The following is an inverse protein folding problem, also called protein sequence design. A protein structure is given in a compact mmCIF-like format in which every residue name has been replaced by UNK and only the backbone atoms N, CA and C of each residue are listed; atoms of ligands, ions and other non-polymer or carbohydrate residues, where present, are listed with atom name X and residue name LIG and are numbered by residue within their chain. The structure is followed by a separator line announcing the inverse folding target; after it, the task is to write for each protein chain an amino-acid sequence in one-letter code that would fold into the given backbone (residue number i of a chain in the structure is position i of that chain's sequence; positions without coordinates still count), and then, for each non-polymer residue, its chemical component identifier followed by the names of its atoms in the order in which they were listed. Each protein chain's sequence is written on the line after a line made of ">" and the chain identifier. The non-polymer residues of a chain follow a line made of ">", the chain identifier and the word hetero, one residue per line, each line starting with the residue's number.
data_IF_113980862550
#
_entry.id   IF_113980862550
#
_cell.length_a   1.000
_cell.length_b   1.000
_cell.length_c   1.000
_cell.angle_alpha   90.00
_cell.angle_beta   90.00
_cell.angle_gamma   90.00
#
_symmetry.space_group_name_H-M   'P 1'
#
loop_
_entity.id
_entity.type
_entity.pdbx_description
1 polymer ?
#
# COMPACT_ATOMS: atom_id res chain seq x y z
N UNK A 1 30.42 -6.23 0.98
CA UNK A 1 30.39 -5.18 0.95
C UNK A 1 29.65 -4.47 1.42
N UNK A 2 29.79 -3.08 1.76
CA UNK A 2 28.64 -1.93 2.00
C UNK A 2 27.94 -1.76 0.77
N UNK A 3 26.45 -1.87 0.46
CA UNK A 3 26.00 -1.13 -0.98
C UNK A 3 26.39 0.10 -0.96
N UNK A 4 27.09 0.68 -1.88
CA UNK A 4 26.71 1.62 -2.41
C UNK A 4 25.84 2.82 -3.25
N UNK A 5 25.66 3.59 -3.55
CA UNK A 5 24.34 4.15 -3.99
C UNK A 5 24.49 3.78 -5.96
N UNK A 6 25.47 3.69 -6.23
CA UNK A 6 25.56 3.31 -7.47
C UNK A 6 25.03 2.07 -7.73
N UNK A 7 25.36 0.87 -6.36
CA UNK A 7 24.45 -0.46 -6.62
C UNK A 7 23.60 -0.57 -6.43
N UNK A 8 22.97 0.26 -5.45
CA UNK A 8 21.22 0.86 -5.49
C UNK A 8 20.34 1.32 -6.37
N UNK A 9 20.72 2.40 -7.23
CA UNK A 9 19.56 2.82 -8.27
C UNK A 9 19.21 2.40 -9.00
N UNK A 10 19.77 1.18 -9.85
CA UNK A 10 19.13 0.66 -10.60
C UNK A 10 17.59 -0.45 -9.80
N UNK A 11 17.25 -0.59 -8.65
CA UNK A 11 16.53 -1.28 -7.57
C UNK A 11 15.51 -0.28 -7.42
N UNK A 12 15.11 1.24 -8.16
CA UNK A 12 14.08 1.74 -8.26
C UNK A 12 12.67 1.23 -9.13
N UNK A 13 13.39 -0.08 -9.87
CA UNK A 13 12.73 -0.90 -10.71
C UNK A 13 11.74 -1.55 -9.46
N UNK A 14 12.17 -2.35 -8.65
CA UNK A 14 11.81 -2.90 -7.74
C UNK A 14 10.75 -2.06 -6.65
N UNK A 15 11.46 -0.70 -6.72
CA UNK A 15 10.74 0.60 -5.53
C UNK A 15 9.22 -0.14 -6.22
N UNK A 16 9.56 0.85 -7.64
CA UNK A 16 8.23 0.90 -8.74
C UNK A 16 7.46 -0.36 -8.53
N UNK A 17 7.47 -1.60 -8.78
CA UNK A 17 6.87 -2.71 -8.56
C UNK A 17 6.40 -2.63 -7.27
N UNK A 18 7.21 -2.44 -6.22
CA UNK A 18 6.53 -2.72 -5.34
C UNK A 18 5.04 -1.74 -5.06
N UNK A 19 5.00 -0.84 -5.75
CA UNK A 19 4.19 0.37 -5.26
C UNK A 19 2.88 -0.05 -6.39
N UNK A 20 2.83 -0.91 -6.84
CA UNK A 20 1.75 -1.60 -7.99
C UNK A 20 2.24 -0.68 -9.34
N UNK A 21 3.57 -0.12 -9.87
CA UNK A 21 3.81 1.10 -10.93
C UNK A 21 4.70 0.20 -12.13
N UNK A 22 4.16 -0.08 -13.28
CA UNK A 22 4.60 -0.60 -14.16
C UNK A 22 6.15 0.67 -14.55
N UNK A 23 6.98 0.15 -14.46
CA UNK A 23 7.96 1.37 -15.10
C UNK A 23 7.90 1.32 -16.74
N UNK A 24 7.19 0.71 -17.11
CA UNK A 24 7.21 0.75 -19.12
C UNK A 24 6.28 1.26 -19.65
N UNK A 25 5.13 1.60 -18.59
CA UNK A 25 4.39 2.73 -18.55
C UNK A 25 4.51 3.79 -17.98
N UNK A 26 3.75 5.73 -18.82
CA UNK A 26 3.89 6.29 -17.33
C UNK A 26 2.65 6.18 -16.61
N UNK A 27 3.09 6.72 -15.91
CA UNK A 27 2.50 6.53 -14.23
C UNK A 27 2.03 8.04 -13.93
N UNK A 28 0.85 8.32 -12.52
CA UNK A 28 1.25 9.47 -11.76
C UNK A 28 2.24 9.90 -11.23
N UNK A 29 2.07 11.13 -10.86
CA UNK A 29 3.63 11.54 -10.51
C UNK A 29 3.73 11.30 -8.78
N UNK A 30 4.91 10.80 -8.74
CA UNK A 30 5.37 10.96 -7.43
C UNK A 30 5.74 11.89 -6.78
N UNK A 31 5.55 13.12 -6.86
CA UNK A 31 5.78 14.24 -6.17
C UNK A 31 4.11 14.48 -5.41
N UNK A 32 4.38 14.35 -3.97
CA UNK A 32 3.49 15.07 -3.13
C UNK A 32 3.26 16.53 -3.36
N UNK A 33 3.53 17.08 -4.15
CA UNK A 33 2.95 18.41 -4.28
C UNK A 33 2.37 18.96 -5.59
N UNK A 34 2.40 17.65 -6.25
CA UNK A 34 2.19 17.79 -7.95
C UNK A 34 0.40 17.07 -8.02
N UNK A 35 -0.70 17.50 -7.65
CA UNK A 35 -1.65 16.98 -8.11
C UNK A 35 -2.05 16.04 -9.55
N UNK A 36 -1.32 15.33 -9.63
CA UNK A 36 -1.38 14.41 -11.23
C UNK A 36 -2.55 14.31 -11.73
N UNK A 37 -3.58 14.81 -12.85
CA UNK A 37 -4.73 14.19 -13.14
C UNK A 37 -4.57 13.27 -13.89
N UNK A 38 -4.11 13.56 -14.99
CA UNK A 38 -3.43 12.72 -16.07
C UNK A 38 -1.50 11.88 -15.89
N UNK A 39 -1.14 10.72 -16.13
CA UNK A 39 -0.35 10.00 -15.95
C UNK A 39 0.92 10.82 -16.62
N UNK A 40 1.71 11.71 -15.56
CA UNK A 40 2.85 12.18 -16.45
C UNK A 40 3.71 12.11 -15.95
N UNK A 41 3.96 11.13 -15.26
CA UNK A 41 5.75 10.50 -14.66
C UNK A 41 6.29 9.58 -15.64
N UNK A 42 7.69 9.11 -15.68
CA UNK A 42 7.95 7.98 -16.52
C UNK A 42 8.98 7.66 -16.17
N UNK A 43 9.96 6.52 -16.47
CA UNK A 43 10.50 5.96 -15.77
C UNK A 43 11.77 6.01 -16.89
N UNK A 44 12.93 6.55 -16.61
CA UNK A 44 14.43 6.76 -17.74
C UNK A 44 15.30 5.75 -16.97
N UNK A 45 15.37 4.33 -18.19
CA UNK A 45 16.36 3.35 -17.33
C UNK A 45 17.97 3.49 -17.83
N UNK A 46 17.98 4.51 -18.48
CA UNK A 46 19.26 5.03 -18.58
C UNK A 46 20.08 5.91 -17.91
N UNK A 47 19.20 6.80 -17.06
CA UNK A 47 19.58 7.81 -16.16
C UNK A 47 18.80 7.10 -14.38
N UNK A 48 18.20 6.20 -14.61
CA UNK A 48 17.77 4.97 -13.53
C UNK A 48 16.82 6.16 -12.38
N UNK A 49 15.70 6.91 -13.18
CA UNK A 49 15.29 7.80 -12.14
C UNK A 49 13.59 8.18 -12.56
N UNK A 50 13.19 8.48 -11.92
CA UNK A 50 11.64 8.60 -12.74
C UNK A 50 11.45 10.47 -13.00
N UNK A 51 10.81 10.52 -14.07
CA UNK A 51 10.66 12.25 -14.38
C UNK A 51 9.12 12.31 -14.78
N UNK A 52 8.76 13.26 -14.24
CA UNK A 52 7.74 13.72 -14.57
C UNK A 52 7.43 14.81 -15.73
N UNK A 53 6.55 14.94 -16.85
CA UNK A 53 6.79 15.70 -18.05
C UNK A 53 5.75 16.92 -17.53
N UNK A 54 4.95 16.90 -16.32
CA UNK A 54 3.97 18.30 -15.98
C UNK A 54 4.94 19.31 -15.57
N UNK A 55 5.74 18.13 -14.04
CA UNK A 55 6.22 19.77 -13.21
C UNK A 55 7.66 19.74 -13.00
N UNK A 56 7.73 18.76 -13.72
CA UNK A 56 9.47 18.51 -13.73
C UNK A 56 10.51 17.98 -13.10
N UNK A 57 9.47 17.68 -11.80
CA UNK A 57 10.18 17.02 -10.78
C UNK A 57 11.25 15.22 -11.47
N UNK A 58 11.67 14.98 -10.80
CA UNK A 58 13.07 14.29 -11.43
C UNK A 58 13.82 13.72 -10.00
N UNK A 59 13.63 11.90 -9.97
CA UNK A 59 13.49 11.45 -8.73
C UNK A 59 14.37 10.18 -8.91
N UNK A 60 15.27 10.13 -7.76
CA UNK A 60 15.98 8.46 -8.36
C UNK A 60 15.85 7.65 -6.66
N UNK A 61 15.72 6.28 -6.35
CA UNK A 61 15.55 5.48 -5.68
C UNK A 61 15.03 5.72 -4.22
N UNK A 62 16.75 6.65 -3.83
CA UNK A 62 16.80 7.65 -2.57
C UNK A 62 16.12 8.94 -2.27
N UNK A 63 16.01 10.11 -3.53
CA UNK A 63 14.75 10.64 -3.21
C UNK A 63 13.48 10.18 -2.82
N UNK A 64 12.82 9.01 -3.79
CA UNK A 64 12.10 8.80 -3.37
C UNK A 64 11.32 7.69 -1.95
N UNK A 65 12.56 7.35 -1.02
CA UNK A 65 12.63 6.60 -0.25
C UNK A 65 12.61 7.93 0.90
N UNK A 66 13.28 8.66 1.01
CA UNK A 66 13.42 10.31 1.73
C UNK A 66 11.87 10.50 1.70
N UNK A 67 11.44 11.12 0.63
CA UNK A 67 9.70 11.81 0.50
C UNK A 67 8.81 10.32 1.58
N UNK A 68 8.46 9.26 1.11
CA UNK A 68 7.82 8.16 1.72
C UNK A 68 7.96 8.63 3.04
N UNK A 69 9.57 8.24 3.92
CA UNK A 69 9.42 7.92 5.29
C UNK A 69 10.14 9.86 5.57
N UNK A 70 9.98 10.24 5.09
CA UNK A 70 10.68 12.14 5.33
C UNK A 70 12.01 11.70 6.32
N UNK A 71 12.49 11.39 5.35
CA UNK A 71 14.23 11.34 5.42
C UNK A 71 14.74 12.89 5.12
N UNK A 72 15.52 13.07 5.86
CA UNK A 72 16.49 14.41 5.80
C UNK A 72 18.46 14.06 5.90
N UNK A 73 18.39 12.80 5.70
CA UNK A 73 19.76 12.47 5.33
C UNK A 73 19.89 11.75 4.50
N UNK A 74 21.05 11.59 3.60
CA UNK A 74 21.36 10.84 2.27
C UNK A 74 21.69 9.47 2.68
N UNK A 75 22.57 9.49 3.95
CA UNK A 75 22.77 8.07 4.49
C UNK A 75 22.01 7.37 5.24
N UNK A 76 20.68 8.37 5.64
CA UNK A 76 19.57 6.83 6.08
C UNK A 76 18.78 6.53 5.16
N UNK A 77 18.79 7.26 3.99
CA UNK A 77 18.35 7.06 3.06
C UNK A 77 18.57 5.73 1.89
N UNK A 78 20.57 6.06 2.14
CA UNK A 78 20.88 4.52 1.32
C UNK A 78 21.12 3.52 2.68
N UNK A 79 20.85 4.13 3.90
CA UNK A 79 20.71 2.18 4.88
C UNK A 79 19.35 1.77 4.76
N UNK A 80 18.27 2.55 4.24
CA UNK A 80 17.12 2.25 4.04
C UNK A 80 16.87 1.80 2.77
N UNK A 81 17.73 2.14 1.63
CA UNK A 81 17.71 1.09 0.33
C UNK A 81 18.21 0.25 0.79
N UNK A 82 19.55 -0.36 1.31
CA UNK A 82 20.47 -1.53 1.29
C UNK A 82 19.48 -1.94 2.34
N UNK A 83 19.00 -1.68 3.40
CA UNK A 83 18.05 -2.87 3.93
C UNK A 83 17.35 -3.38 3.04
N UNK A 84 16.08 -2.47 2.13
CA UNK A 84 14.97 -3.11 1.51
C UNK A 84 15.44 -3.88 0.38
N UNK A 85 16.61 -3.28 -0.54
CA UNK A 85 16.98 -3.41 -1.94
C UNK A 85 18.44 -4.21 -1.88
N UNK A 86 19.10 -3.73 -0.58
CA UNK A 86 20.63 -4.75 -0.86
C UNK A 86 20.90 -6.04 -0.97
N UNK A 87 22.17 -6.21 -1.46
CA UNK A 87 22.65 -7.39 -1.62
C UNK A 87 23.30 -7.62 -0.08
N UNK A 88 22.13 -8.87 0.39
CA UNK A 88 22.39 -9.79 1.20
C UNK A 88 22.56 -10.66 0.41
N UNK A 89 23.88 -11.69 0.73
CA UNK A 89 24.47 -12.54 0.12
C UNK A 89 24.28 -13.02 -1.41
N UNK A 90 25.04 -12.93 -2.88
CA UNK A 90 24.47 -13.07 -3.95
C UNK A 90 24.38 -14.48 -4.21
N UNK A 91 23.60 -14.87 -3.94
CA UNK A 91 22.83 -15.76 -4.17
C UNK A 91 21.51 -16.51 -4.27
N UNK A 92 20.71 -16.14 -3.76
CA UNK A 92 18.97 -16.26 -4.03
C UNK A 92 18.20 -15.04 -4.16
N UNK A 93 17.09 -14.59 -4.58
CA UNK A 93 16.65 -13.68 -4.85
C UNK A 93 15.93 -13.91 -3.13
N UNK A 94 15.20 -13.25 -2.66
CA UNK A 94 14.18 -13.17 -1.43
C UNK A 94 13.38 -14.14 -1.75
N UNK A 95 12.58 -14.86 -1.25
CA UNK A 95 11.48 -15.79 -1.40
C UNK A 95 10.44 -14.79 -1.39
N UNK A 96 10.46 -13.49 -0.90
CA UNK A 96 9.47 -12.60 -1.41
C UNK A 96 9.60 -11.52 -2.56
N UNK A 97 10.56 -11.65 -3.21
CA UNK A 97 10.81 -10.91 -4.33
C UNK A 97 10.43 -11.22 -5.21
N UNK A 98 10.63 -13.39 -5.14
CA UNK A 98 10.14 -13.94 -6.20
C UNK A 98 8.73 -14.00 -6.60
N UNK A 99 7.87 -13.84 -5.12
CA UNK A 99 6.42 -13.89 -5.20
C UNK A 99 6.00 -12.43 -5.89
N UNK A 100 6.59 -11.42 -5.84
CA UNK A 100 6.08 -10.22 -6.40
C UNK A 100 5.73 -10.40 -7.75
N UNK A 101 6.70 -11.57 -8.44
CA UNK A 101 6.34 -11.58 -9.79
C UNK A 101 5.73 -12.46 -10.07
N UNK A 102 5.17 -13.15 -9.97
CA UNK A 102 4.58 -14.28 -10.02
C UNK A 102 2.62 -14.25 -9.92
N UNK A 103 2.39 -14.53 -10.85
CA UNK A 103 0.63 -14.39 -10.96
C UNK A 103 0.71 -15.93 -10.06
N UNK A 104 -0.90 -14.83 -9.19
CA UNK A 104 -1.06 -16.51 -7.89
C UNK A 104 -2.16 -17.21 -7.99
N UNK A 105 -2.23 -18.21 -8.00
CA UNK A 105 -3.93 -18.96 -8.35
C UNK A 105 -4.59 -18.64 -7.44
N UNK A 106 -5.95 -18.61 -7.80
CA UNK A 106 -7.24 -18.61 -7.08
C UNK A 106 -7.11 -19.23 -5.56
N UNK A 107 -6.28 -20.16 -5.33
CA UNK A 107 -7.07 -21.05 -4.26
C UNK A 107 -5.64 -20.45 -3.31
N UNK A 108 -4.49 -19.56 -3.73
CA UNK A 108 -3.11 -19.18 -2.74
C UNK A 108 -3.70 -18.67 -1.67
N UNK A 109 -4.63 -17.36 -1.31
CA UNK A 109 -5.27 -17.09 -0.32
C UNK A 109 -5.88 -17.91 0.89
N UNK A 110 -6.50 -19.10 0.57
CA UNK A 110 -7.22 -20.46 1.17
C UNK A 110 -5.87 -20.88 1.86
N UNK A 111 -4.86 -21.74 0.69
CA UNK A 111 -4.16 -22.03 1.22
C UNK A 111 -3.35 -21.72 2.60
N UNK A 112 -3.02 -19.95 2.24
CA UNK A 112 -2.47 -19.38 3.42
C UNK A 112 -3.09 -19.26 4.37
N UNK A 113 -4.63 -18.95 4.69
CA UNK A 113 -5.63 -19.55 5.64
C UNK A 113 -5.19 -20.58 6.51
N UNK A 114 -5.02 -21.45 5.76
CA UNK A 114 -4.31 -22.75 6.72
C UNK A 114 -3.54 -23.10 7.48
N UNK A 115 -2.22 -22.16 7.30
CA UNK A 115 -1.24 -21.61 7.82
C UNK A 115 -1.20 -20.04 8.56
N UNK A 116 -2.28 -19.47 8.99
CA UNK A 116 -2.59 -18.67 10.03
C UNK A 116 -1.73 -18.75 10.88
N UNK A 117 -2.11 -19.85 11.71
CA UNK A 117 -1.06 -20.34 13.43
C UNK A 117 0.41 -20.31 13.38
N UNK A 118 0.63 -20.70 11.85
CA UNK A 118 2.43 -20.55 11.88
C UNK A 118 3.28 -18.95 12.06
N UNK A 119 2.06 -18.06 12.37
CA UNK A 119 2.50 -16.74 13.00
C UNK A 119 1.99 -16.40 13.84
N UNK A 120 2.54 -15.38 15.00
CA UNK A 120 2.42 -14.63 16.00
C UNK A 120 1.88 -13.18 15.40
N UNK A 121 2.09 -12.54 14.07
CA UNK A 121 2.25 -11.59 13.11
C UNK A 121 0.53 -10.72 13.58
N UNK A 122 -0.52 -11.65 13.57
CA UNK A 122 -2.05 -10.83 13.43
C UNK A 122 -2.04 -10.59 15.08
N UNK A 123 -1.55 -11.24 16.00
CA UNK A 123 -1.70 -11.13 17.84
C UNK A 123 -0.96 -9.92 17.90
N UNK A 124 0.50 -9.79 17.52
CA UNK A 124 1.31 -8.81 17.49
C UNK A 124 0.27 -7.21 17.40
N UNK A 125 -0.35 -7.57 16.20
CA UNK A 125 -1.09 -6.43 15.50
C UNK A 125 -2.58 -5.78 16.13
N UNK A 126 -2.75 -6.92 17.43
CA UNK A 126 -3.69 -6.32 18.26
C UNK A 126 -5.53 -7.29 17.33
N UNK A 127 -5.16 -8.18 16.65
CA UNK A 127 -6.00 -9.00 16.07
C UNK A 127 -6.26 -10.39 16.62
N UNK A 128 -7.59 -10.32 17.05
CA UNK A 128 -8.00 -11.75 17.37
C UNK A 128 -8.35 -12.86 16.75
N UNK A 129 -8.36 -14.27 17.21
CA UNK A 129 -8.64 -15.24 16.16
C UNK A 129 -9.79 -15.25 15.65
N UNK A 130 -10.97 -14.80 16.10
CA UNK A 130 -12.40 -14.34 15.57
C UNK A 130 -12.21 -13.20 14.46
N UNK A 131 -11.30 -12.07 14.04
CA UNK A 131 -10.80 -11.18 12.85
C UNK A 131 -10.47 -12.35 12.07
N UNK A 132 -8.95 -12.95 12.58
CA UNK A 132 -8.16 -13.83 11.60
C UNK A 132 -9.50 -14.65 10.82
N UNK A 133 -9.81 -15.40 11.50
CA UNK A 133 -10.68 -15.97 10.88
C UNK A 133 -11.99 -15.59 10.19
N UNK A 134 -12.72 -14.76 10.83
CA UNK A 134 -13.58 -13.78 9.92
C UNK A 134 -13.08 -13.59 8.52
N UNK A 135 -12.08 -12.99 8.21
CA UNK A 135 -11.50 -12.38 7.38
C UNK A 135 -10.62 -12.96 6.43
N UNK A 136 -10.68 -14.25 7.09
CA UNK A 136 -9.44 -15.16 6.61
C UNK A 136 -8.24 -15.02 6.20
N UNK A 137 -7.66 -14.50 7.25
CA UNK A 137 -6.35 -13.83 6.88
C UNK A 137 -5.24 -14.90 7.13
N UNK A 138 -4.39 -15.21 6.16
CA UNK A 138 -3.78 -16.50 6.04
C UNK A 138 -1.81 -15.67 6.18
N UNK A 139 -1.07 -17.28 6.30
CA UNK A 139 0.17 -16.92 5.96
C UNK A 139 0.84 -17.56 5.58
N UNK A 140 1.83 -17.13 4.42
CA UNK A 140 2.82 -17.84 3.67
C UNK A 140 4.39 -18.11 4.34
N UNK A 141 4.47 -19.50 4.82
CA UNK A 141 5.57 -20.19 5.25
C UNK A 141 6.55 -19.87 4.52
N UNK A 142 6.40 -20.22 3.44
CA UNK A 142 7.68 -20.17 2.02
C UNK A 142 7.94 -18.74 1.89
N UNK A 143 7.82 -17.73 1.88
CA UNK A 143 8.28 -16.53 1.84
C UNK A 143 7.62 -15.52 2.67
N UNK A 144 7.55 -16.18 3.84
CA UNK A 144 7.54 -15.06 5.02
C UNK A 144 6.80 -14.06 5.04
N UNK A 145 5.36 -14.26 4.43
CA UNK A 145 4.35 -12.75 4.50
C UNK A 145 3.02 -13.47 4.81
N UNK A 146 2.25 -12.00 5.55
CA UNK A 146 0.55 -12.41 5.62
C UNK A 146 0.47 -12.37 4.29
N UNK A 147 -0.94 -12.68 4.18
CA UNK A 147 -2.07 -12.80 3.59
C UNK A 147 -2.97 -11.98 3.60
N UNK A 148 -3.76 -11.47 3.18
CA UNK A 148 -5.11 -10.41 3.38
C UNK A 148 -5.94 -10.69 2.33
N UNK A 149 -6.88 -11.58 2.04
CA UNK A 149 -7.73 -11.24 1.19
C UNK A 149 -8.48 -10.35 0.60
N UNK A 150 -8.65 -10.03 -0.70
CA UNK A 150 -9.48 -8.72 -0.81
C UNK A 150 -10.08 -8.86 -1.93
N UNK A 151 -10.62 -7.77 -2.83
CA UNK A 151 -11.89 -7.44 -3.71
C UNK A 151 -11.18 -8.54 -4.69
N UNK A 152 -12.07 -9.23 -6.10
CA UNK A 152 -12.36 -10.43 -6.99
C UNK A 152 -11.55 -11.37 -6.44
N UNK A 153 -11.14 -11.87 -5.41
CA UNK A 153 -10.18 -12.67 -4.89
C UNK A 153 -8.76 -12.63 -5.03
N UNK A 154 -8.13 -11.67 -5.51
CA UNK A 154 -7.11 -11.03 -4.91
C UNK A 154 -6.65 -11.31 -3.36
N UNK A 155 -5.56 -10.75 -3.88
CA UNK A 155 -4.90 -10.58 -2.11
C UNK A 155 -3.61 -9.72 -1.59
N UNK A 156 -3.99 -9.08 -0.68
CA UNK A 156 -2.66 -8.01 -0.37
C UNK A 156 -2.00 -9.19 0.46
N UNK A 157 -0.45 -9.11 0.16
CA UNK A 157 0.62 -9.38 1.08
C UNK A 157 1.89 -8.70 1.82
N UNK A 158 2.12 -8.96 3.06
CA UNK A 158 2.96 -7.94 3.90
C UNK A 158 4.19 -9.34 4.45
N UNK A 159 4.91 -8.59 4.07
CA UNK A 159 6.24 -9.47 4.78
C UNK A 159 6.32 -8.86 6.19
N UNK A 160 6.69 -10.18 6.92
CA UNK A 160 6.44 -10.59 8.49
C UNK A 160 7.37 -10.09 8.79
N UNK A 161 8.88 -9.82 8.27
CA UNK A 161 10.06 -8.93 9.37
C UNK A 161 10.34 -7.94 8.66
N UNK A 162 9.68 -7.08 7.93
CA UNK A 162 9.43 -5.46 7.57
C UNK A 162 8.43 -4.95 6.64
N UNK A 163 7.98 -3.80 6.89
CA UNK A 163 6.98 -3.01 6.11
C UNK A 163 6.94 -2.90 4.81
N UNK A 164 7.09 -4.14 4.15
CA UNK A 164 6.79 -4.19 2.83
C UNK A 164 5.74 -4.96 2.27
N UNK A 165 4.94 -4.57 1.44
CA UNK A 165 3.94 -5.20 0.42
C UNK A 165 4.45 -6.01 -0.79
N UNK A 166 3.79 -6.71 -1.30
CA UNK A 166 4.00 -7.48 -1.78
C UNK A 166 3.26 -7.70 -3.28
N UNK A 167 3.08 -6.89 -4.39
CA UNK A 167 1.85 -6.80 -5.02
C UNK A 167 2.34 -7.53 -6.25
N UNK A 168 1.35 -8.24 -7.02
CA UNK A 168 1.66 -8.87 -8.34
C UNK A 168 1.67 -8.03 -9.33
N UNK A 169 3.51 -8.86 -10.73
CA UNK A 169 3.37 -7.83 -10.98
C UNK A 169 2.63 -7.08 -12.01
N UNK A 170 2.30 -5.53 -12.42
CA UNK A 170 1.33 -4.88 -13.08
C UNK A 170 0.69 -4.90 -12.54
N UNK A 171 0.39 -5.43 -11.46
CA UNK A 171 -1.16 -5.15 -11.19
C UNK A 171 -1.36 -4.12 -9.74
N UNK A 172 -2.01 -2.97 -9.26
CA UNK A 172 -2.05 -2.34 -8.42
C UNK A 172 -2.52 -2.97 -7.32
N UNK A 173 -2.21 -2.96 -5.77
CA UNK A 173 -2.80 -3.30 -5.06
C UNK A 173 -4.82 -3.43 -5.27
N UNK A 174 -4.89 -4.47 -4.27
CA UNK A 174 -6.45 -4.33 -4.23
C UNK A 174 -6.96 -3.88 -3.44
N UNK A 175 -8.45 -3.21 -3.07
CA UNK A 175 -9.09 -2.50 -2.71
C UNK A 175 -9.14 -3.54 -1.38
N UNK A 176 -9.60 -3.33 -0.15
CA UNK A 176 -10.08 -4.10 0.82
C UNK A 176 -11.43 -3.71 1.34
N UNK A 177 -12.30 -4.58 1.28
CA UNK A 177 -13.64 -4.27 1.45
C UNK A 177 -14.31 -3.37 0.82
N UNK A 178 -13.94 -2.93 -0.61
CA UNK A 178 -14.72 -2.04 -1.43
C UNK A 178 -16.11 -1.74 -1.44
N UNK A 179 -16.61 -2.84 -1.45
CA UNK A 179 -18.30 -3.41 -1.33
C UNK A 179 -18.83 -2.68 -0.24
N UNK A 180 -18.39 -2.53 0.90
CA UNK A 180 -18.71 -1.46 1.91
C UNK A 180 -18.88 -0.16 1.40
N UNK A 181 -18.12 0.22 0.53
CA UNK A 181 -18.41 1.81 0.26
C UNK A 181 -19.61 1.85 -0.87
N UNK A 182 -19.98 1.02 -1.16
CA UNK A 182 -21.50 0.85 -1.63
C UNK A 182 -22.75 0.19 -1.74
N UNK A 183 -22.42 -0.48 -0.25
CA UNK A 183 -23.36 -1.18 -0.05
C UNK A 183 -24.62 -0.06 0.49
N UNK A 184 -24.86 1.32 0.40
CA UNK A 184 -25.67 1.84 1.13
C UNK A 184 -26.32 1.50 2.32
N UNK A 185 -27.12 2.45 3.37
CA UNK A 185 -27.71 1.89 4.66
C UNK A 185 -27.01 3.16 5.79
N UNK A 186 -27.81 2.84 6.88
CA UNK A 186 -27.32 3.77 8.30
C UNK A 186 -26.06 3.92 8.68
N UNK A 187 -25.76 2.57 9.01
CA UNK A 187 -24.92 2.15 9.70
C UNK A 187 -22.94 2.80 8.66
N UNK A 188 -21.90 3.72 9.58
CA UNK A 188 -21.34 4.42 8.91
C UNK A 188 -19.94 3.28 8.15
N UNK A 189 -19.18 3.80 7.34
CA UNK A 189 -18.13 3.06 6.96
C UNK A 189 -16.73 3.73 7.15
N UNK A 190 -15.48 3.47 7.52
CA UNK A 190 -14.32 3.87 7.92
C UNK A 190 -13.66 3.66 6.21
N UNK A 191 -13.18 4.72 5.96
CA UNK A 191 -11.99 4.69 4.50
C UNK A 191 -11.33 4.67 5.08
N UNK A 192 -10.05 3.75 5.19
CA UNK A 192 -8.73 4.22 5.34
C UNK A 192 -7.72 4.45 4.35
N UNK A 193 -6.64 4.03 4.80
CA UNK A 193 -5.22 3.95 3.79
C UNK A 193 -4.86 2.42 3.51
N UNK A 194 -4.40 1.67 4.61
CA UNK A 194 -4.32 0.52 4.89
C UNK A 194 -5.16 -0.62 5.49
N UNK A 195 -4.84 -1.54 4.90
CA UNK A 195 -6.00 -2.93 5.20
C UNK A 195 -6.00 -3.17 6.64
N UNK A 196 -4.37 -3.07 7.49
CA UNK A 196 -4.28 -3.46 8.43
C UNK A 196 -4.86 -2.27 9.58
N UNK A 197 -4.98 -1.30 9.00
CA UNK A 197 -5.94 -0.11 10.39
C UNK A 197 -7.25 -0.04 9.48
N UNK A 198 -7.85 -0.97 8.58
CA UNK A 198 -9.50 -1.11 8.32
C UNK A 198 -9.20 -2.53 9.10
N UNK A 199 -8.49 -3.35 9.42
CA UNK A 199 -8.88 -4.68 10.08
C UNK A 199 -8.67 -4.54 11.39
N UNK A 200 -7.75 -3.16 12.08
CA UNK A 200 -7.67 -2.85 13.37
C UNK A 200 -9.39 -1.55 13.78
N UNK A 201 -9.62 -1.49 12.89
CA UNK A 201 -11.33 -0.89 13.02
C UNK A 201 -12.47 -1.60 13.71
N UNK A 202 -12.22 -3.27 12.40
CA UNK A 202 -13.04 -3.93 12.42
C UNK A 202 -12.73 -5.09 13.62
N UNK A 203 -11.73 -4.84 14.24
CA UNK A 203 -11.18 -5.58 15.81
C UNK A 203 -12.11 -4.75 16.70
N UNK A 204 -12.46 -3.18 16.47
CA UNK A 204 -13.25 -2.75 17.61
C UNK A 204 -15.02 -3.05 17.19
N UNK A 205 -15.57 -3.61 16.00
CA UNK A 205 -16.55 -3.36 15.91
C UNK A 205 -17.08 -2.38 14.93
N UNK A 206 -16.25 -1.91 13.84
CA UNK A 206 -16.54 -0.73 13.04
C UNK A 206 -16.57 -1.46 11.46
N UNK A 207 -17.32 -0.78 10.69
CA UNK A 207 -16.88 -1.46 9.42
C UNK A 207 -15.97 -0.40 8.67
N UNK A 208 -14.63 -1.50 8.36
CA UNK A 208 -14.00 -0.16 7.78
C UNK A 208 -13.79 -1.04 5.87
N UNK A 209 -13.14 0.20 5.24
CA UNK A 209 -13.04 0.00 3.73
C UNK A 209 -11.45 0.39 3.91
N UNK A 210 -10.33 -0.48 2.97
CA UNK A 210 -9.22 0.54 2.55
C UNK A 210 -8.68 0.29 1.15
N UNK A 211 -8.16 1.46 1.03
CA UNK A 211 -7.31 1.89 -0.74
C UNK A 211 -5.70 0.86 -0.62
N UNK A 212 -5.39 0.07 0.11
CA UNK A 212 -4.05 -0.77 -0.04
C UNK A 212 -3.04 0.11 -0.80
N UNK A 213 -3.36 1.30 -0.61
CA UNK A 213 -1.97 2.33 -1.03
C UNK A 213 -2.73 3.46 -2.21
N UNK A 214 -1.14 4.60 -2.32
CA UNK A 214 -2.12 5.93 -2.96
C UNK A 214 -2.48 5.45 -4.40
N UNK A 215 -2.47 4.41 -5.14
CA UNK A 215 -2.25 4.12 -6.82
C UNK A 215 -4.29 3.67 -6.83
N UNK A 216 -4.47 3.85 -5.71
CA UNK A 216 -5.82 3.25 -5.88
C UNK A 216 -6.96 4.20 -5.40
N UNK A 217 -6.60 5.73 -4.98
CA UNK A 217 -7.45 6.46 -4.56
C UNK A 217 -8.04 7.52 -5.63
N UNK A 218 -7.81 7.08 -7.01
CA UNK A 218 -8.83 7.25 -8.17
C UNK A 218 -9.60 5.93 -8.68
N UNK A 219 -9.33 5.32 -7.93
CA UNK A 219 -10.57 3.62 -8.02
C UNK A 219 -11.50 3.85 -6.75
N UNK A 220 -11.10 4.62 -5.83
CA UNK A 220 -12.52 4.68 -4.55
C UNK A 220 -13.10 5.81 -4.94
N UNK A 221 -12.52 6.66 -5.54
CA UNK A 221 -13.29 7.92 -5.77
C UNK A 221 -13.96 7.18 -7.22
N UNK A 222 -13.87 7.01 -8.33
CA UNK A 222 -14.89 6.30 -8.91
C UNK A 222 -16.03 5.35 -8.45
N UNK A 223 -15.32 4.59 -7.58
CA UNK A 223 -16.75 3.82 -7.06
C UNK A 223 -17.82 4.84 -5.99
N UNK A 224 -17.18 6.01 -5.53
CA UNK A 224 -18.18 7.21 -5.09
C UNK A 224 -18.73 7.93 -6.03
N UNK A 225 -18.31 7.73 -6.75
CA UNK A 225 -19.33 8.93 -7.87
C UNK A 225 -20.29 8.43 -8.33
N UNK A 226 -20.35 6.72 -8.35
CA UNK A 226 -21.92 6.46 -8.67
C UNK A 226 -22.49 6.08 -7.77
N UNK A 227 -22.54 6.39 -6.69
CA UNK A 227 -23.73 6.35 -5.63
C UNK A 227 -24.73 7.82 -4.94
N UNK A 228 -25.51 7.42 -5.24
CA UNK A 228 -26.56 8.06 -5.23
C UNK A 228 -27.23 8.40 -3.53
N UNK A 229 -26.96 7.14 -3.05
CA UNK A 229 -26.87 7.28 -1.04
C UNK A 229 -26.39 6.24 -0.52
N UNK A 230 -24.82 6.81 -0.85
CA UNK A 230 -24.34 5.87 0.29
C UNK A 230 -24.38 5.98 1.62
N UNK A 231 -23.52 4.84 2.57
CA UNK A 231 -23.89 4.77 3.87
C UNK A 231 -22.91 5.98 4.28
N UNK A 232 -23.01 6.58 5.55
CA UNK A 232 -21.63 7.59 5.52
C UNK A 232 -20.94 7.17 5.92
N UNK A 233 -19.59 7.98 5.29
CA UNK A 233 -18.43 7.45 4.99
C UNK A 233 -17.09 8.07 5.71
N UNK A 234 -16.86 7.84 6.99
CA UNK A 234 -15.87 8.36 7.72
C UNK A 234 -14.40 7.92 6.92
N UNK A 235 -13.92 9.00 6.91
CA UNK A 235 -12.81 9.05 6.14
C UNK A 235 -11.52 9.59 7.35
N UNK A 236 -10.75 8.09 7.33
CA UNK A 236 -9.75 8.34 8.38
C UNK A 236 -8.35 7.97 7.67
N UNK A 237 -7.44 8.96 7.46
CA UNK A 237 -6.00 9.11 6.69
C UNK A 237 -5.10 9.06 7.90
N UNK A 238 -3.78 8.45 7.14
CA UNK A 238 -2.37 8.77 8.18
C UNK A 238 -2.01 9.90 8.52
N UNK A 239 -1.51 10.19 9.69
CA UNK A 239 -1.24 11.15 10.16
C UNK A 239 0.29 11.97 9.26
N UNK A 240 0.22 12.09 8.29
CA UNK A 240 1.00 12.82 7.21
C UNK A 240 0.51 13.80 6.06
N UNK A 241 1.46 14.40 5.13
CA UNK A 241 1.09 15.08 4.65
C UNK A 241 0.75 14.66 3.30
N UNK A 242 0.78 13.33 3.14
CA UNK A 242 0.24 12.80 1.93
C UNK A 242 -1.42 12.22 2.19
N UNK A 243 -1.35 11.97 3.63
CA UNK A 243 -2.76 11.81 4.18
C UNK A 243 -3.78 12.62 4.12
N UNK A 244 -3.51 13.47 4.82
CA UNK A 244 -3.80 15.00 4.81
C UNK A 244 -4.15 15.71 3.43
N UNK A 245 -3.41 15.45 2.05
CA UNK A 245 -3.56 16.57 0.84
C UNK A 245 -4.66 15.28 0.14
N UNK A 246 -4.36 14.24 0.00
CA UNK A 246 -5.45 13.37 -0.37
C UNK A 246 -7.05 13.22 0.03
N UNK A 247 -7.05 13.45 1.30
CA UNK A 247 -8.21 13.87 2.42
C UNK A 247 -9.14 14.99 1.98
N UNK A 248 -8.29 16.43 1.62
CA UNK A 248 -8.43 17.33 1.24
C UNK A 248 -9.05 17.08 -0.06
N UNK A 249 -8.12 16.66 -0.75
CA UNK A 249 -8.77 16.44 -2.32
C UNK A 249 -10.17 15.96 -2.32
N UNK A 250 -10.36 14.66 -1.72
CA UNK A 250 -11.40 13.63 -1.31
C UNK A 250 -12.82 14.63 -0.90
N UNK A 251 -12.30 14.81 -0.12
CA UNK A 251 -13.34 15.99 0.73
C UNK A 251 -14.29 17.46 -0.11
N UNK A 252 -13.35 18.00 -0.99
CA UNK A 252 -13.85 18.95 -1.86
C UNK A 252 -14.64 17.92 -2.90
N UNK A 253 -14.26 17.19 -3.36
CA UNK A 253 -14.88 16.05 -4.42
C UNK A 253 -16.33 15.55 -4.09
N UNK A 254 -16.06 15.32 -2.83
CA UNK A 254 -17.29 14.74 -1.97
C UNK A 254 -17.46 15.20 -0.65
N UNK A 255 -18.25 16.31 -0.83
CA UNK A 255 -19.05 17.30 0.31
C UNK A 255 -19.66 16.43 1.23
N UNK A 256 -20.32 14.98 1.01
CA UNK A 256 -20.94 14.23 2.10
C UNK A 256 -19.79 13.64 2.41
N UNK A 257 -18.94 13.36 2.42
CA UNK A 257 -17.81 12.60 2.91
C UNK A 257 -17.37 13.28 4.22
N UNK A 258 -17.46 12.28 5.18
CA UNK A 258 -17.20 13.03 6.49
C UNK A 258 -15.52 12.75 6.80
N UNK A 259 -14.70 13.74 6.87
CA UNK A 259 -13.71 13.99 7.32
C UNK A 259 -13.17 13.66 9.25
N UNK A 260 -12.46 12.57 9.06
CA UNK A 260 -12.47 12.31 10.60
C UNK A 260 -10.60 13.10 11.26
N UNK A 261 -10.55 13.68 12.47
CA UNK A 261 -9.96 14.06 12.76
C UNK A 261 -8.61 12.92 12.66
N UNK A 262 -7.24 13.30 12.73
CA UNK A 262 -6.17 12.19 12.33
C UNK A 262 -6.21 11.56 13.93
N UNK A 263 -5.30 10.20 13.75
CA UNK A 263 -5.46 9.65 15.54
C UNK A 263 -4.59 10.49 16.27
N UNK A 264 -5.30 10.67 17.48
CA UNK A 264 -5.06 11.47 18.67
C UNK A 264 -3.63 11.37 19.12
N UNK A 265 -2.71 9.90 18.21
CA UNK A 265 -1.58 9.31 19.27
C UNK A 265 -0.76 8.67 17.58
N UNK A 266 0.83 8.90 17.37
CA UNK A 266 0.98 7.78 16.16
C UNK A 266 0.62 8.56 14.92
N UNK A 267 1.07 7.59 14.17
CA UNK A 267 0.92 7.93 12.41
C UNK A 267 -0.46 7.23 11.97
N UNK A 268 -0.53 6.05 12.38
CA UNK A 268 -2.01 5.27 11.98
C UNK A 268 -2.56 4.95 12.89
N UNK A 269 -3.64 3.63 12.35
CA UNK A 269 -4.48 3.34 13.31
C UNK A 269 -3.88 1.97 14.20
N UNK A 270 -2.76 1.07 13.42
CA UNK A 270 -2.26 -0.51 13.92
C UNK A 270 -1.00 -0.17 13.97
#
# INVERSE_FOLDING_TARGET
>A
MPDTFNDLRPRIVDYLYDRGIDPQKRFRCLNPKHLDRDPSMGYDAKRQKVHCFACGADYDLFDLLAIDENLTSPHDALALASKRYGHGDAGEARPADRLSRETLPASYPESCFSHRRKTDYFAKRGLSDATVTRFRLGYDPEHDCVVLPCENGRCVRRAVAEKRYLNEKGQPSPLFQPELLTAGGEEPVFLLEGAFDALSAEELGYRAAALNGAGNREKAAALLRGLDRPAPILLLTDNDAAGETWAAALAEEFPWLYRCPGVPIGKDLN
#
